data_IF_018751629892
#
_entry.id   IF_018751629892
#
_cell.length_a   1.000
_cell.length_b   1.000
_cell.length_c   1.000
_cell.angle_alpha   90.00
_cell.angle_beta   90.00
_cell.angle_gamma   90.00
#
_symmetry.space_group_name_H-M   'P 1'
#
loop_
_entity.id
_entity.type
_entity.pdbx_description
1 polymer ?
#
# COMPACT_ATOMS: atom_id res chain seq x y z
N UNK A 1 97.75 -33.23 39.14
CA UNK A 1 98.14 -33.82 37.63
C UNK A 1 96.89 -34.66 37.47
N UNK A 2 95.94 -33.79 37.02
CA UNK A 2 94.63 -34.89 37.41
C UNK A 2 93.79 -34.61 35.79
N UNK A 3 94.22 -35.60 35.07
CA UNK A 3 93.36 -35.54 33.79
C UNK A 3 91.94 -35.80 33.74
N UNK A 4 91.05 -34.95 33.22
CA UNK A 4 89.07 -35.05 33.46
C UNK A 4 89.29 -35.37 31.86
N UNK A 5 88.23 -36.57 32.10
CA UNK A 5 87.94 -36.85 30.12
C UNK A 5 86.26 -36.66 30.53
N UNK A 6 85.83 -35.82 29.33
CA UNK A 6 84.96 -35.30 28.91
C UNK A 6 84.28 -36.58 28.40
N UNK A 7 83.18 -37.25 29.09
CA UNK A 7 82.35 -37.70 28.23
C UNK A 7 81.08 -37.32 27.18
N UNK A 8 81.05 -37.19 25.79
CA UNK A 8 79.85 -36.54 24.66
C UNK A 8 78.71 -37.51 24.97
N UNK A 9 77.89 -37.13 25.27
CA UNK A 9 76.71 -37.60 24.73
C UNK A 9 75.88 -37.12 23.78
N UNK A 10 75.87 -37.86 22.76
CA UNK A 10 75.10 -37.31 21.73
C UNK A 10 73.49 -37.40 21.86
N UNK A 11 72.90 -36.74 22.20
CA UNK A 11 71.25 -36.20 22.23
C UNK A 11 70.62 -36.12 20.64
N UNK A 12 70.41 -37.16 20.03
CA UNK A 12 69.36 -37.30 18.90
C UNK A 12 68.40 -36.39 18.68
N UNK A 13 67.66 -35.27 18.60
CA UNK A 13 66.46 -34.57 18.76
C UNK A 13 65.74 -34.59 17.04
N UNK A 14 64.70 -35.74 16.96
CA UNK A 14 63.84 -36.33 15.98
C UNK A 14 62.53 -34.83 16.21
N UNK A 15 63.24 -34.02 15.34
CA UNK A 15 61.88 -33.17 14.68
C UNK A 15 60.42 -33.84 14.36
N UNK A 16 59.70 -33.84 15.08
CA UNK A 16 58.12 -33.52 14.55
C UNK A 16 57.91 -32.32 13.67
N UNK A 17 58.28 -32.72 12.17
CA UNK A 17 57.30 -31.25 11.41
C UNK A 17 55.69 -31.40 11.52
N UNK A 18 55.22 -31.23 12.75
CA UNK A 18 53.25 -30.85 12.36
C UNK A 18 53.22 -29.91 10.88
N UNK A 19 52.98 -30.28 10.08
CA UNK A 19 52.54 -29.86 8.87
C UNK A 19 51.24 -28.84 9.44
N UNK A 20 50.90 -28.07 10.04
CA UNK A 20 49.92 -26.49 9.95
C UNK A 20 49.69 -26.56 8.60
N UNK A 21 48.58 -27.13 7.99
CA UNK A 21 48.23 -26.50 7.10
C UNK A 21 47.21 -25.44 7.46
N UNK A 22 47.14 -23.93 6.72
CA UNK A 22 46.14 -23.48 7.08
C UNK A 22 44.92 -23.71 6.67
N UNK A 23 44.02 -23.98 7.74
CA UNK A 23 42.58 -23.86 7.62
C UNK A 23 42.16 -22.49 6.94
N UNK A 24 42.00 -22.37 5.91
CA UNK A 24 41.43 -20.90 5.37
C UNK A 24 39.83 -20.88 5.21
N UNK A 25 39.64 -20.17 6.68
CA UNK A 25 38.01 -20.34 6.64
C UNK A 25 37.81 -19.09 5.46
N UNK A 26 37.13 -19.65 4.60
CA UNK A 26 36.62 -18.79 3.92
C UNK A 26 35.26 -18.69 4.76
N UNK A 27 35.49 -17.48 5.46
CA UNK A 27 34.26 -16.89 5.66
C UNK A 27 33.14 -16.05 4.65
N UNK A 28 32.06 -17.32 4.27
CA UNK A 28 31.13 -16.45 3.64
C UNK A 28 30.85 -15.28 3.91
N UNK A 29 31.13 -14.40 3.22
CA UNK A 29 30.83 -12.69 3.44
C UNK A 29 29.29 -12.70 2.92
N UNK A 30 28.65 -12.99 4.62
CA UNK A 30 27.29 -13.22 4.62
C UNK A 30 26.53 -12.24 4.73
N UNK A 31 26.96 -10.56 3.71
CA UNK A 31 26.38 -9.62 3.36
C UNK A 31 26.31 -9.08 2.25
N UNK A 32 26.17 -10.66 1.36
CA UNK A 32 26.00 -10.50 0.28
C UNK A 32 24.69 -10.90 -0.43
N UNK A 33 24.29 -10.41 -0.84
CA UNK A 33 22.38 -10.50 -1.44
C UNK A 33 22.78 -11.63 -1.93
N UNK A 34 21.19 -12.52 -1.81
CA UNK A 34 21.36 -13.32 -3.15
C UNK A 34 21.51 -13.34 -4.56
N UNK A 35 21.49 -13.65 -5.45
CA UNK A 35 21.74 -13.17 -6.71
C UNK A 35 20.68 -13.16 -7.48
N UNK A 36 19.01 -14.36 -6.45
CA UNK A 36 17.39 -13.25 -7.61
C UNK A 36 17.17 -12.12 -6.91
N UNK A 37 18.10 -11.66 -5.66
CA UNK A 37 17.47 -10.34 -4.95
C UNK A 37 18.57 -8.84 -5.80
N UNK A 38 19.11 -9.49 -6.60
CA UNK A 38 19.91 -8.52 -7.74
C UNK A 38 19.80 -8.31 -8.82
N UNK A 39 18.87 -9.14 -9.07
CA UNK A 39 18.70 -9.62 -10.68
C UNK A 39 18.43 -8.45 -11.41
N UNK A 40 18.61 -8.18 -12.69
CA UNK A 40 18.45 -7.20 -13.55
C UNK A 40 17.53 -7.10 -13.98
N UNK A 41 16.18 -6.19 -14.35
CA UNK A 41 14.84 -5.83 -14.99
C UNK A 41 15.20 -6.82 -16.40
N UNK A 42 13.87 -7.46 -16.72
CA UNK A 42 13.87 -7.91 -18.11
C UNK A 42 14.09 -7.10 -19.55
N UNK A 43 15.29 -7.57 -20.36
CA UNK A 43 15.01 -6.45 -21.77
C UNK A 43 13.42 -5.63 -22.00
N UNK A 44 12.76 -6.59 -21.99
CA UNK A 44 11.44 -6.49 -22.16
C UNK A 44 10.87 -5.10 -21.22
N UNK A 45 10.85 -5.51 -20.26
CA UNK A 45 10.61 -4.06 -19.08
C UNK A 45 10.92 -2.85 -19.16
N UNK A 46 12.87 -3.28 -19.58
CA UNK A 46 13.60 -1.60 -19.78
C UNK A 46 12.78 -0.96 -20.80
N UNK A 47 12.37 -1.79 -22.15
CA UNK A 47 11.97 -1.39 -23.00
C UNK A 47 10.68 -0.54 -23.07
N UNK A 48 9.93 -1.26 -22.22
CA UNK A 48 8.14 -0.53 -21.44
C UNK A 48 8.65 0.67 -20.63
N UNK A 49 10.23 0.64 -19.62
CA UNK A 49 10.11 1.86 -19.54
C UNK A 49 10.46 2.89 -20.54
N UNK A 50 11.40 2.79 -21.10
CA UNK A 50 11.99 3.21 -21.95
C UNK A 50 11.05 4.32 -23.05
N UNK A 51 9.73 3.53 -23.77
CA UNK A 51 8.54 3.51 -24.41
C UNK A 51 7.78 4.55 -23.71
N UNK A 52 7.44 4.52 -22.21
CA UNK A 52 6.75 4.81 -21.52
C UNK A 52 7.53 6.76 -20.45
N UNK A 53 9.16 6.82 -21.00
CA UNK A 53 9.67 7.67 -20.51
C UNK A 53 9.39 7.50 -18.93
N UNK A 54 9.81 6.32 -18.79
CA UNK A 54 9.72 6.13 -16.66
C UNK A 54 11.38 6.10 -16.79
N UNK A 55 12.20 7.22 -16.17
CA UNK A 55 13.61 5.96 -15.64
C UNK A 55 13.52 5.04 -14.54
N UNK A 56 14.99 4.05 -14.99
CA UNK A 56 14.98 3.36 -14.32
C UNK A 56 14.64 3.09 -12.98
N UNK A 57 15.11 4.17 -12.09
CA UNK A 57 15.21 4.71 -10.89
C UNK A 57 14.18 5.16 -10.34
N UNK A 58 13.21 5.90 -11.12
CA UNK A 58 12.27 6.67 -10.45
C UNK A 58 11.42 5.98 -9.92
N UNK A 59 10.34 6.61 -8.65
CA UNK A 59 9.50 6.52 -8.02
C UNK A 59 8.92 5.24 -8.11
N UNK A 60 8.51 4.26 -7.47
CA UNK A 60 7.71 2.92 -7.71
C UNK A 60 6.43 3.47 -6.97
N UNK A 61 5.25 2.80 -7.37
CA UNK A 61 4.01 3.02 -6.36
C UNK A 61 3.18 1.45 -6.68
N UNK A 62 2.49 0.87 -6.17
CA UNK A 62 1.84 -0.22 -6.02
C UNK A 62 0.56 -0.06 -5.62
N UNK A 63 -0.48 -0.73 -6.36
CA UNK A 63 -2.18 -0.84 -6.32
C UNK A 63 -2.10 -2.60 -6.54
N UNK A 64 -2.80 -2.73 -5.60
CA UNK A 64 -3.80 -4.29 -5.60
C UNK A 64 -5.28 -4.40 -5.00
N UNK A 65 -5.82 -5.02 -5.94
CA UNK A 65 -7.23 -5.30 -6.20
C UNK A 65 -7.37 -7.22 -5.94
N UNK A 66 -8.31 -6.91 -5.02
CA UNK A 66 -8.70 -8.15 -4.24
C UNK A 66 -9.39 -9.07 -5.82
N UNK A 67 -10.85 -8.71 -5.46
CA UNK A 67 -11.76 -9.34 -6.59
C UNK A 67 -11.05 -9.55 -7.98
N UNK A 68 -10.36 -8.06 -8.44
CA UNK A 68 -9.67 -8.79 -9.75
C UNK A 68 -8.52 -9.29 -10.11
N UNK A 69 -8.23 -9.70 -9.06
CA UNK A 69 -6.90 -10.12 -8.26
C UNK A 69 -5.97 -9.66 -9.13
N UNK A 70 -5.39 -8.46 -9.10
CA UNK A 70 -4.50 -7.39 -10.09
C UNK A 70 -3.73 -6.73 -8.84
N UNK A 71 -2.32 -6.70 -9.49
CA UNK A 71 -1.62 -6.21 -8.84
C UNK A 71 -0.90 -5.07 -10.11
N UNK A 72 -1.37 -3.77 -9.87
CA UNK A 72 -0.57 -2.25 -10.63
C UNK A 72 0.77 -2.22 -9.94
N UNK A 73 2.22 -2.02 -10.95
CA UNK A 73 2.82 -1.05 -10.68
C UNK A 73 2.75 0.03 -11.30
N UNK A 74 3.23 1.15 -10.95
CA UNK A 74 3.02 2.34 -11.33
C UNK A 74 4.59 2.81 -11.06
N UNK A 75 5.30 3.91 -11.84
CA UNK A 75 5.78 4.59 -11.86
C UNK A 75 6.04 6.32 -12.32
N UNK A 76 6.55 6.96 -12.16
CA UNK A 76 6.96 8.56 -12.14
C UNK A 76 7.24 8.37 -13.51
N UNK A 77 6.47 8.80 -14.35
CA UNK A 77 7.51 9.37 -15.79
C UNK A 77 8.59 10.58 -15.70
N UNK A 78 9.13 11.35 -16.49
CA UNK A 78 9.94 12.27 -16.57
C UNK A 78 9.07 13.88 -16.25
N UNK A 79 7.84 13.65 -16.19
CA UNK A 79 6.61 14.68 -15.67
C UNK A 79 6.74 14.87 -13.83
N UNK A 80 7.17 13.44 -13.57
CA UNK A 80 6.77 13.48 -12.22
C UNK A 80 5.84 13.02 -11.59
N UNK A 81 5.08 12.67 -12.85
CA UNK A 81 3.07 12.04 -12.50
C UNK A 81 3.71 10.25 -12.54
N UNK A 82 2.70 9.82 -11.56
CA UNK A 82 2.96 7.91 -11.94
C UNK A 82 1.93 7.91 -12.89
N UNK A 83 2.20 7.28 -13.54
CA UNK A 83 2.01 6.10 -14.60
C UNK A 83 1.98 4.64 -14.50
N UNK A 84 0.83 3.82 -14.98
CA UNK A 84 0.54 2.71 -15.14
C UNK A 84 1.92 2.11 -15.99
N UNK A 85 3.01 1.15 -15.25
CA UNK A 85 4.35 0.56 -16.04
C UNK A 85 3.51 -0.91 -16.29
N UNK A 86 2.77 -1.65 -15.58
CA UNK A 86 2.29 -2.88 -16.10
C UNK A 86 1.12 -3.11 -14.61
N UNK A 87 0.53 -4.27 -15.26
CA UNK A 87 -0.33 -5.03 -14.32
C UNK A 87 -0.21 -6.33 -14.17
N UNK A 88 0.33 -7.06 -13.05
CA UNK A 88 0.44 -8.45 -12.72
C UNK A 88 -0.92 -8.80 -12.08
N UNK A 89 -1.26 -10.19 -13.10
CA UNK A 89 -2.49 -11.15 -12.17
C UNK A 89 -1.97 -11.34 -10.72
N UNK A 90 -2.52 -11.70 -9.94
CA UNK A 90 -1.96 -12.07 -8.89
C UNK A 90 -2.41 -13.90 -8.78
N UNK A 91 -1.43 -14.48 -8.30
CA UNK A 91 -1.86 -15.82 -8.47
C UNK A 91 -2.64 -16.58 -7.60
N UNK A 92 -2.45 -15.73 -6.11
CA UNK A 92 -3.29 -16.05 -5.37
C UNK A 92 -3.31 -14.95 -4.16
N UNK A 93 -4.08 -14.99 -3.77
CA UNK A 93 -4.42 -14.00 -2.20
C UNK A 93 -5.40 -14.99 -1.22
N UNK A 94 -5.57 -14.24 -0.33
CA UNK A 94 -6.20 -14.81 1.17
C UNK A 94 -7.39 -14.50 1.59
N UNK A 95 -8.86 -15.24 2.34
CA UNK A 95 -9.36 -14.61 2.97
C UNK A 95 -10.79 -14.03 2.14
N UNK A 96 -11.22 -13.21 2.93
CA UNK A 96 -12.30 -12.17 2.03
C UNK A 96 -11.95 -10.97 1.74
N UNK A 97 -13.12 -10.50 1.29
CA UNK A 97 -13.14 -9.50 0.44
C UNK A 97 -13.33 -8.47 1.91
N UNK A 98 -12.45 -7.30 2.98
CA UNK A 98 -12.52 -6.63 3.53
C UNK A 98 -11.20 -6.52 4.39
N UNK A 99 -11.25 -5.58 5.48
CA UNK A 99 -10.46 -5.53 6.07
C UNK A 99 -9.48 -7.02 6.92
N UNK A 100 -8.29 -6.97 7.29
CA UNK A 100 -7.42 -7.89 7.75
C UNK A 100 -7.68 -7.32 9.45
N UNK A 101 -8.49 -8.36 10.46
CA UNK A 101 -8.46 -7.61 11.60
C UNK A 101 -7.70 -8.16 12.80
N UNK A 102 -7.25 -9.48 12.67
CA UNK A 102 -6.28 -10.06 14.10
C UNK A 102 -5.33 -10.71 13.41
N UNK A 103 -4.30 -11.15 14.35
CA UNK A 103 -3.74 -12.38 14.03
C UNK A 103 -3.96 -13.69 13.32
N UNK A 104 -3.44 -14.56 12.61
CA UNK A 104 -4.12 -15.74 11.96
C UNK A 104 -5.36 -16.21 11.22
N UNK A 105 -6.21 -14.59 11.36
CA UNK A 105 -7.44 -14.77 10.33
C UNK A 105 -7.17 -15.27 8.91
N UNK A 106 -6.19 -14.97 8.00
CA UNK A 106 -5.39 -15.53 7.12
C UNK A 106 -6.35 -14.23 6.29
N UNK A 107 -6.52 -13.68 6.42
CA UNK A 107 -7.00 -12.69 5.46
C UNK A 107 -5.66 -11.62 5.08
N UNK A 108 -5.55 -11.06 3.70
CA UNK A 108 -5.58 -10.11 2.99
C UNK A 108 -5.64 -8.63 3.65
N UNK A 109 -4.64 -8.05 3.78
CA UNK A 109 -4.72 -6.31 4.53
C UNK A 109 -5.49 -5.54 2.77
N UNK A 110 -6.21 -4.66 3.76
CA UNK A 110 -7.12 -3.47 2.36
C UNK A 110 -6.48 -2.33 3.50
N UNK A 111 -6.23 -1.30 2.75
CA UNK A 111 -5.44 0.21 3.05
C UNK A 111 -4.47 0.74 2.26
N UNK A 112 -3.85 1.63 3.07
CA UNK A 112 -2.57 2.54 2.93
C UNK A 112 -1.20 1.84 3.64
N UNK A 113 -0.26 1.02 2.50
CA UNK A 113 0.95 0.56 3.40
C UNK A 113 2.09 1.42 2.71
N UNK A 114 3.13 1.82 3.66
CA UNK A 114 4.36 2.33 3.43
C UNK A 114 5.41 0.91 3.38
N UNK A 115 6.03 1.14 2.00
CA UNK A 115 6.92 0.02 2.29
C UNK A 115 8.68 0.66 2.70
N UNK A 116 9.19 0.50 3.12
CA UNK A 116 10.60 1.24 3.51
C UNK A 116 11.67 -0.02 2.53
N UNK A 117 13.03 0.16 2.36
CA UNK A 117 14.01 -0.61 2.28
C UNK A 117 14.72 -1.95 3.30
N UNK A 118 13.87 -1.83 4.50
CA UNK A 118 14.26 -2.91 5.87
C UNK A 118 12.75 -3.93 5.53
N UNK A 119 12.10 -3.62 4.62
CA UNK A 119 10.52 -4.29 4.48
C UNK A 119 10.99 -5.10 3.21
N UNK A 120 11.95 -5.28 3.16
CA UNK A 120 12.00 -6.23 1.45
C UNK A 120 13.05 -7.33 2.15
N UNK A 121 12.53 -8.74 1.52
CA UNK A 121 13.18 -9.32 2.32
C UNK A 121 13.73 -10.53 0.55
N UNK A 122 14.76 -10.68 0.63
CA UNK A 122 15.64 -11.53 -0.27
C UNK A 122 15.98 -12.84 -0.33
N UNK A 123 15.89 -13.32 1.08
CA UNK A 123 15.97 -14.18 2.10
C UNK A 123 14.31 -15.09 2.21
N UNK A 124 13.68 -14.83 1.49
CA UNK A 124 12.49 -15.30 1.17
C UNK A 124 11.73 -16.65 1.22
N UNK A 125 11.40 -17.48 2.01
CA UNK A 125 10.94 -19.01 1.63
C UNK A 125 10.57 -19.03 0.26
N UNK A 126 9.16 -17.93 -0.26
CA UNK A 126 8.51 -18.10 -1.23
C UNK A 126 9.32 -16.89 -2.30
N UNK A 127 10.44 -17.13 -2.77
CA UNK A 127 11.46 -16.50 -3.34
C UNK A 127 11.80 -16.01 -3.07
N UNK A 128 11.08 -14.28 -3.05
CA UNK A 128 11.48 -13.30 -3.28
C UNK A 128 9.99 -12.50 -2.11
N UNK A 129 10.43 -12.10 -1.51
CA UNK A 129 9.07 -10.85 -0.62
C UNK A 129 9.26 -9.49 -0.42
N UNK A 130 8.13 -8.39 -0.60
CA UNK A 130 8.23 -7.27 0.50
C UNK A 130 7.06 -6.90 1.55
N UNK A 131 7.30 -7.08 2.42
CA UNK A 131 6.66 -6.40 3.45
C UNK A 131 5.75 -5.36 3.36
N UNK A 132 4.62 -5.49 3.47
CA UNK A 132 3.52 -4.49 3.28
C UNK A 132 3.63 -3.18 3.90
N UNK A 133 4.33 -3.85 5.50
CA UNK A 133 4.25 -2.99 6.78
C UNK A 133 2.82 -2.85 7.63
N UNK A 134 2.29 -4.18 7.20
CA UNK A 134 0.78 -4.15 8.54
C UNK A 134 0.92 -4.58 9.71
N UNK A 135 0.47 -4.22 10.77
CA UNK A 135 -0.26 -2.80 10.59
C UNK A 135 -0.07 -1.58 11.01
N UNK A 136 -0.54 -0.92 10.09
CA UNK A 136 -0.26 0.49 9.88
C UNK A 136 -0.75 1.34 11.07
N UNK A 137 -0.57 2.80 10.84
CA UNK A 137 -1.64 3.32 12.10
C UNK A 137 -2.93 3.45 12.34
N UNK A 138 -3.63 3.24 11.40
CA UNK A 138 -4.98 3.26 10.94
C UNK A 138 -5.50 1.53 11.91
N UNK A 139 -4.61 0.75 11.49
CA UNK A 139 -4.95 -0.27 11.49
C UNK A 139 -5.04 -0.70 13.22
N UNK A 140 -4.02 -0.40 13.83
CA UNK A 140 -3.61 -0.45 15.28
C UNK A 140 -4.61 0.41 16.24
N UNK A 141 -4.86 1.66 15.35
CA UNK A 141 -5.96 2.47 16.45
C UNK A 141 -7.46 1.95 16.28
N UNK A 142 -7.68 0.96 15.40
CA UNK A 142 -8.48 0.30 15.41
C UNK A 142 -8.85 -1.04 15.89
N UNK A 143 -7.87 -1.39 16.74
CA UNK A 143 -7.63 -2.49 17.29
C UNK A 143 -7.30 -3.79 16.59
N UNK A 144 -6.56 -3.95 15.34
CA UNK A 144 -6.17 -4.47 14.26
C UNK A 144 -4.51 -5.18 14.44
N UNK A 145 -4.59 -6.18 14.67
CA UNK A 145 -2.89 -7.35 14.49
C UNK A 145 -2.80 -7.84 14.09
N UNK A 146 -1.76 -8.39 13.21
CA UNK A 146 -1.35 -9.11 12.74
C UNK A 146 0.72 -9.13 12.37
N UNK A 147 0.75 -9.99 11.72
CA UNK A 147 2.50 -9.74 11.25
C UNK A 147 2.75 -10.39 10.08
N UNK A 148 3.87 -10.14 9.45
CA UNK A 148 4.55 -10.94 8.19
C UNK A 148 3.52 -10.81 6.86
N UNK A 149 2.63 -9.69 6.51
CA UNK A 149 1.71 -9.69 5.43
C UNK A 149 2.54 -9.09 4.30
N UNK A 150 2.68 -10.30 3.47
CA UNK A 150 3.51 -10.01 2.09
C UNK A 150 2.80 -10.07 0.70
N UNK A 151 4.14 -8.84 -0.16
CA UNK A 151 3.96 -9.33 -1.48
C UNK A 151 4.60 -10.49 -1.72
N UNK A 152 4.42 -11.79 -2.21
CA UNK A 152 6.13 -13.03 -2.72
C UNK A 152 5.72 -13.79 -3.67
N UNK A 153 6.40 -14.66 -4.03
CA UNK A 153 6.23 -15.42 -4.89
C UNK A 153 5.89 -16.74 -4.33
N UNK A 154 5.94 -18.07 -5.04
CA UNK A 154 5.74 -19.43 -4.57
C UNK A 154 4.20 -19.25 -5.13
N UNK A 155 3.37 -18.52 -5.62
CA UNK A 155 1.95 -19.03 -5.85
C UNK A 155 0.88 -19.47 -5.02
N UNK A 156 1.16 -19.62 -3.46
CA UNK A 156 0.51 -19.80 -2.15
C UNK A 156 0.45 -18.62 -1.15
N UNK A 157 -0.84 -18.67 -0.40
CA UNK A 157 -1.49 -17.50 0.25
C UNK A 157 -1.98 -18.07 1.82
N UNK A 158 -1.27 -17.85 2.48
CA UNK A 158 -1.97 -18.07 3.89
C UNK A 158 -2.59 -16.59 4.47
N UNK A 159 -2.53 -14.93 4.37
CA UNK A 159 -3.17 -13.82 4.27
C UNK A 159 -2.35 -12.93 3.46
N UNK A 160 -1.37 -13.18 2.75
CA UNK A 160 -0.56 -12.35 1.94
C UNK A 160 -1.28 -12.75 0.25
N UNK A 161 -0.12 -11.80 -0.56
CA UNK A 161 -0.47 -11.48 -1.77
C UNK A 161 0.40 -12.57 -3.03
N UNK A 162 0.38 -13.62 -3.23
CA UNK A 162 1.18 -14.56 -4.18
C UNK A 162 1.08 -14.00 -5.35
N UNK A 163 2.58 -13.81 -5.70
CA UNK A 163 2.52 -13.76 -6.96
C UNK A 163 3.56 -14.95 -7.54
N UNK A 164 4.00 -15.14 -8.78
CA UNK A 164 4.96 -16.18 -9.52
C UNK A 164 6.11 -15.93 -9.14
N UNK A 165 7.08 -16.53 -9.03
CA UNK A 165 8.60 -15.67 -8.91
C UNK A 165 9.21 -15.19 -10.07
N UNK A 166 8.78 -15.08 -10.97
CA UNK A 166 9.06 -14.51 -12.27
C UNK A 166 8.72 -12.80 -11.81
N UNK A 167 7.04 -13.11 -11.61
CA UNK A 167 6.59 -11.92 -11.00
C UNK A 167 7.13 -10.72 -10.16
N UNK A 168 7.31 -11.39 -8.90
CA UNK A 168 8.16 -10.90 -7.72
C UNK A 168 9.56 -10.64 -8.17
N UNK A 169 10.23 -11.19 -9.09
CA UNK A 169 11.27 -10.57 -9.23
C UNK A 169 11.64 -9.53 -10.35
N UNK A 170 10.51 -9.27 -10.59
CA UNK A 170 10.44 -8.21 -11.79
C UNK A 170 9.88 -7.05 -10.38
N UNK A 171 8.93 -7.13 -9.74
CA UNK A 171 8.12 -6.07 -8.58
C UNK A 171 9.04 -5.47 -7.70
N UNK A 172 9.99 -7.00 -6.96
CA UNK A 172 11.30 -6.69 -6.11
C UNK A 172 12.49 -5.85 -6.70
N UNK A 173 13.05 -5.92 -8.11
CA UNK A 173 14.02 -5.32 -8.82
C UNK A 173 13.36 -3.97 -9.16
N UNK A 174 12.31 -3.81 -9.47
CA UNK A 174 11.30 -2.11 -9.76
C UNK A 174 11.73 -1.32 -8.02
N UNK A 175 11.33 -1.80 -7.20
CA UNK A 175 11.07 -1.27 -6.04
C UNK A 175 12.64 -1.45 -5.36
N UNK A 176 13.45 -1.99 -5.96
CA UNK A 176 15.45 -1.99 -5.20
C UNK A 176 15.31 -0.68 -6.16
N UNK A 177 15.20 -0.67 -7.11
CA UNK A 177 16.12 0.40 -8.22
C UNK A 177 15.70 1.52 -7.63
N UNK A 178 14.34 1.51 -6.94
CA UNK A 178 13.63 2.90 -6.66
C UNK A 178 14.60 3.40 -5.45
N UNK A 179 14.78 2.22 -4.75
CA UNK A 179 15.75 2.54 -3.13
C UNK A 179 17.16 3.05 -3.86
N UNK A 180 17.81 2.29 -4.49
CA UNK A 180 19.10 2.19 -5.16
C UNK A 180 19.20 3.91 -5.83
N UNK A 181 18.24 4.96 -5.87
CA UNK A 181 17.96 6.18 -6.06
C UNK A 181 17.80 7.35 -4.77
N UNK A 182 18.08 6.65 -3.65
CA UNK A 182 17.92 7.17 -2.51
C UNK A 182 16.25 7.57 -1.81
N UNK A 183 15.81 7.05 -2.43
CA UNK A 183 13.79 6.44 -2.20
C UNK A 183 13.85 6.43 -0.85
N UNK A 184 13.70 6.75 0.30
CA UNK A 184 13.19 6.39 1.78
C UNK A 184 12.08 5.28 1.73
N UNK A 185 11.03 5.05 1.03
CA UNK A 185 9.98 4.28 0.93
C UNK A 185 8.87 4.43 -0.21
N UNK A 186 8.16 3.55 -0.31
CA UNK A 186 7.18 4.00 -1.31
C UNK A 186 5.75 3.32 -0.89
N UNK A 187 4.39 3.84 -1.56
CA UNK A 187 3.18 2.97 -1.03
C UNK A 187 2.65 2.12 -1.54
N UNK A 188 1.89 1.14 -0.60
CA UNK A 188 0.83 0.27 -1.60
C UNK A 188 -0.40 0.39 -1.07
N UNK A 189 -1.17 0.44 -1.82
CA UNK A 189 -2.43 0.64 -1.68
C UNK A 189 -3.37 -1.19 -2.26
N UNK A 190 -3.90 -1.25 -1.14
CA UNK A 190 -4.66 -2.46 -1.19
C UNK A 190 -6.52 -2.43 -1.07
N UNK A 191 -7.00 -2.64 -1.87
CA UNK A 191 -8.27 -2.79 -2.24
C UNK A 191 -8.81 -4.03 -2.15
N UNK A 192 -10.42 -3.99 -2.07
CA UNK A 192 -11.08 -5.01 -2.32
C UNK A 192 -11.23 -5.51 -3.49
N UNK A 193 -11.58 -4.01 -4.75
CA UNK A 193 -12.50 -4.13 -5.89
C UNK A 193 -11.72 -2.76 -6.44
N UNK A 194 -11.33 -2.42 -7.82
CA UNK A 194 -11.17 -1.25 -8.39
C UNK A 194 -12.81 -0.50 -7.99
N UNK A 195 -12.02 0.76 -6.75
CA UNK A 195 -13.75 1.38 -6.30
C UNK A 195 -14.61 2.33 -7.03
N UNK A 196 -14.66 1.83 -8.08
CA UNK A 196 -15.69 2.57 -9.06
C UNK A 196 -17.37 2.72 -8.32
N UNK A 197 -17.95 3.79 -8.87
CA UNK A 197 -19.02 3.53 -8.45
C UNK A 197 -20.18 2.20 -8.75
N UNK A 198 -20.05 1.43 -9.87
CA UNK A 198 -20.90 0.30 -10.11
C UNK A 198 -20.18 -0.68 -9.36
N UNK A 199 -18.94 -1.00 -8.93
CA UNK A 199 -18.61 -1.85 -8.31
C UNK A 199 -19.34 -1.36 -6.29
N UNK A 200 -19.18 0.04 -6.37
CA UNK A 200 -19.01 0.06 -5.03
C UNK A 200 -21.13 -0.23 -4.90
N UNK A 201 -21.82 -0.10 -5.95
CA UNK A 201 -23.35 -0.18 -6.02
C UNK A 201 -23.49 -1.95 -5.93
N UNK A 202 -22.90 -2.69 -6.53
CA UNK A 202 -22.64 -4.13 -6.39
C UNK A 202 -22.50 -4.70 -5.08
N UNK A 203 -21.64 -4.04 -4.15
CA UNK A 203 -21.32 -4.50 -3.21
C UNK A 203 -21.99 -3.77 -1.95
N UNK A 204 -22.86 -3.19 -2.63
CA UNK A 204 -23.66 -1.88 -1.50
C UNK A 204 -24.34 -2.58 0.07
N UNK A 205 -24.60 -4.03 -0.03
CA UNK A 205 -25.10 -5.15 1.39
C UNK A 205 -23.64 -5.44 2.41
N UNK A 206 -22.59 -5.31 1.24
CA UNK A 206 -21.27 -5.77 2.32
C UNK A 206 -21.29 -4.41 3.61
N UNK A 207 -21.22 -4.96 5.06
CA UNK A 207 -20.66 -4.46 6.22
C UNK A 207 -19.58 -3.60 5.85
N UNK A 208 -18.69 -3.87 5.11
CA UNK A 208 -17.34 -3.25 4.91
C UNK A 208 -18.20 -2.26 4.20
N UNK A 209 -18.64 -1.59 3.50
CA UNK A 209 -18.97 -0.69 2.32
C UNK A 209 -18.65 0.62 2.87
N UNK A 210 -18.70 1.27 4.32
CA UNK A 210 -18.46 2.48 5.44
C UNK A 210 -16.96 2.62 4.87
N UNK A 211 -15.97 1.43 4.96
CA UNK A 211 -14.47 1.26 5.18
C UNK A 211 -14.28 1.43 3.65
N UNK A 212 -14.87 0.70 2.57
CA UNK A 212 -14.65 0.86 1.11
C UNK A 212 -14.93 2.34 0.68
N UNK A 213 -15.48 3.42 1.24
CA UNK A 213 -15.89 4.50 1.19
C UNK A 213 -14.93 5.38 1.50
N UNK A 214 -14.23 5.23 2.58
CA UNK A 214 -13.64 5.92 3.08
C UNK A 214 -11.89 5.75 2.23
N UNK A 215 -11.70 4.34 1.81
CA UNK A 215 -10.32 4.23 1.09
C UNK A 215 -10.65 5.02 -0.11
N UNK A 216 -11.71 4.85 -0.87
CA UNK A 216 -12.15 5.43 -1.92
C UNK A 216 -11.56 6.67 -1.57
N UNK A 217 -11.36 7.75 -0.96
CA UNK A 217 -11.43 8.98 -1.45
C UNK A 217 -10.27 9.03 -0.90
N UNK A 218 -8.91 8.88 -0.42
CA UNK A 218 -7.15 8.42 -0.96
C UNK A 218 -7.01 7.77 -2.77
N UNK A 219 -8.35 6.58 -2.91
CA UNK A 219 -7.88 6.36 -4.30
C UNK A 219 -8.17 7.40 -5.49
N UNK A 220 -9.05 8.42 -5.08
CA UNK A 220 -9.68 9.87 -5.81
C UNK A 220 -8.72 10.56 -5.53
N UNK A 221 -7.83 10.83 -4.45
CA UNK A 221 -6.57 11.65 -4.76
C UNK A 221 -5.96 11.40 -5.08
N UNK A 222 -5.22 10.07 -5.77
CA UNK A 222 -4.42 9.15 -6.24
C UNK A 222 -4.78 9.30 -8.01
N UNK A 223 -6.04 8.92 -8.33
CA UNK A 223 -6.36 8.70 -9.55
C UNK A 223 -6.53 10.31 -10.49
N UNK A 224 -6.62 11.53 -9.54
CA UNK A 224 -7.09 12.69 -10.05
C UNK A 224 -5.72 13.12 -10.49
N UNK A 225 -4.64 13.19 -9.35
CA UNK A 225 -3.42 13.76 -9.50
C UNK A 225 -2.37 12.99 -10.13
N UNK A 226 -2.50 11.77 -9.98
CA UNK A 226 -1.50 10.58 -10.14
C UNK A 226 -0.36 11.02 -9.79
N UNK A 227 -0.11 11.33 -8.54
CA UNK A 227 0.72 11.89 -7.31
C UNK A 227 0.41 10.99 -6.05
N UNK A 228 1.26 9.87 -5.38
CA UNK A 228 1.30 9.52 -4.29
C UNK A 228 0.58 10.09 -3.12
N UNK A 229 -0.74 10.14 -2.76
CA UNK A 229 -1.21 10.82 -1.60
C UNK A 229 -0.41 10.51 -0.23
N UNK A 230 -0.21 11.52 0.52
CA UNK A 230 0.02 11.69 1.63
C UNK A 230 -0.88 11.15 2.55
N UNK A 231 -0.88 9.94 3.25
CA UNK A 231 -1.50 9.48 4.31
C UNK A 231 -1.28 9.86 6.13
N UNK A 232 -2.27 10.24 6.23
CA UNK A 232 -2.08 10.27 7.80
C UNK A 232 -3.11 10.04 8.51
N UNK A 233 -3.38 9.70 9.86
CA UNK A 233 -4.14 9.10 10.39
C UNK A 233 -4.80 10.02 11.49
N UNK A 234 -6.25 10.41 11.76
CA UNK A 234 -6.63 10.79 13.41
C UNK A 234 -8.22 10.19 13.59
N UNK A 235 -8.60 10.63 14.76
CA UNK A 235 -10.01 9.96 15.21
C UNK A 235 -10.01 8.50 14.86
N UNK A 236 -9.19 7.82 14.54
CA UNK A 236 -9.65 6.18 13.43
C UNK A 236 -9.64 6.37 12.32
N UNK A 237 -9.66 7.49 11.53
CA UNK A 237 -9.72 7.25 10.34
C UNK A 237 -8.32 7.53 9.35
N UNK A 238 -8.65 7.70 8.30
CA UNK A 238 -7.46 7.96 6.97
C UNK A 238 -7.65 9.18 6.55
N UNK A 239 -6.70 10.19 6.70
CA UNK A 239 -6.57 11.56 6.23
C UNK A 239 -5.99 12.19 5.21
N UNK A 240 -6.40 12.55 3.96
CA UNK A 240 -5.20 12.30 3.07
C UNK A 240 -5.21 14.27 2.38
N UNK A 241 -3.50 13.94 1.88
CA UNK A 241 -2.72 15.18 1.14
C UNK A 241 -2.89 16.60 2.44
N UNK A 242 -2.90 16.12 3.89
CA UNK A 242 -3.20 17.16 4.97
C UNK A 242 -1.92 18.13 4.64
N UNK A 243 -2.08 19.38 4.74
CA UNK A 243 -1.02 20.30 5.23
C UNK A 243 -2.04 21.57 6.23
N UNK A 244 -0.56 22.14 6.63
CA UNK A 244 -0.25 23.06 7.59
C UNK A 244 -1.57 23.94 7.27
N UNK A 245 -2.48 24.75 8.46
CA UNK A 245 -3.21 25.82 7.71
C UNK A 245 -2.49 27.22 6.97
N UNK A 246 -2.93 27.41 6.38
CA UNK A 246 -2.08 29.08 6.00
C UNK A 246 -1.80 29.83 7.24
N UNK A 247 -0.77 30.37 7.86
CA UNK A 247 0.27 31.21 8.79
C UNK A 247 -0.05 30.29 10.53
N UNK A 248 -0.29 28.59 10.19
CA UNK A 248 0.29 28.25 11.05
C UNK A 248 1.41 28.18 11.40
N UNK A 249 2.30 28.53 13.02
CA UNK A 249 3.36 28.12 13.06
C UNK A 249 3.80 27.10 13.75
N UNK A 250 2.45 26.02 14.22
CA UNK A 250 3.10 25.06 14.66
C UNK A 250 3.19 23.78 13.44
N UNK A 251 3.80 22.68 14.11
CA UNK A 251 3.37 21.71 12.81
C UNK A 251 2.64 20.97 13.15
N UNK A 252 2.13 20.51 11.97
CA UNK A 252 0.83 19.51 11.71
C UNK A 252 1.19 17.73 12.66
N UNK A 253 0.56 17.95 13.64
CA UNK A 253 0.82 16.50 14.00
C UNK A 253 -0.35 15.46 14.51
N UNK A 254 -0.12 14.45 13.84
CA UNK A 254 -1.86 13.56 13.72
C UNK A 254 -1.33 12.07 15.07
N UNK A 255 -2.20 12.71 15.73
CA UNK A 255 -2.36 11.40 16.62
C UNK A 255 -3.56 10.19 16.16
N UNK A 256 -3.60 8.92 16.00
CA UNK A 256 -4.03 8.21 15.12
C UNK A 256 -5.48 8.20 15.90
N UNK A 257 -5.41 8.16 17.36
CA UNK A 257 -7.05 7.78 18.35
C UNK A 257 -7.89 9.52 18.48
N UNK A 258 -6.81 10.72 18.77
CA UNK A 258 -7.30 11.85 18.92
C UNK A 258 -8.37 12.46 17.57
N UNK A 259 -9.42 13.72 18.06
CA UNK A 259 -9.57 14.31 17.52
C UNK A 259 -8.66 14.77 16.22
N UNK A 260 -9.14 15.05 14.86
CA UNK A 260 -8.05 15.67 13.86
C UNK A 260 -7.63 17.21 14.08
N UNK A 261 -6.42 17.34 14.50
CA UNK A 261 -5.92 18.86 14.02
C UNK A 261 -6.14 19.60 12.53
N UNK A 262 -6.69 21.18 13.23
CA UNK A 262 -7.15 21.55 11.80
C UNK A 262 -6.25 21.37 10.75
N UNK A 263 -6.55 21.19 9.33
CA UNK A 263 -5.72 21.10 8.54
C UNK A 263 -6.21 21.62 7.05
N UNK A 264 -5.46 21.78 5.98
CA UNK A 264 -5.89 21.58 4.64
C UNK A 264 -5.50 21.37 4.25
N UNK A 265 -6.20 20.87 2.24
CA UNK A 265 -5.73 20.24 1.35
C UNK A 265 -5.51 21.39 0.40
N UNK A 266 -4.22 20.35 -0.42
CA UNK A 266 -3.95 21.80 -1.39
C UNK A 266 -5.40 21.96 -2.35
N UNK A 267 -5.45 23.10 -2.50
CA UNK A 267 -7.16 23.39 -3.80
C UNK A 267 -7.08 23.09 -4.95
N UNK A 268 -6.20 23.20 -5.79
CA UNK A 268 -6.35 22.03 -7.45
C UNK A 268 -6.56 21.03 -6.68
N UNK A 269 -5.68 19.92 -5.85
CA UNK A 269 -5.89 18.45 -5.42
C UNK A 269 -7.22 18.60 -5.11
N UNK A 270 -8.02 19.04 -4.12
CA UNK A 270 -9.40 19.21 -3.05
C UNK A 270 -10.14 19.12 -4.39
N UNK A 271 -10.02 20.58 -4.87
CA UNK A 271 -11.29 20.40 -6.33
C UNK A 271 -11.62 19.47 -7.26
N UNK A 272 -10.33 18.60 -7.36
CA UNK A 272 -10.48 17.41 -8.69
C UNK A 272 -11.09 16.43 -8.00
N UNK A 273 -10.59 16.02 -7.00
CA UNK A 273 -10.88 15.18 -5.83
C UNK A 273 -12.42 15.01 -6.11
N UNK A 274 -12.91 16.36 -5.22
CA UNK A 274 -14.25 16.91 -4.83
C UNK A 274 -14.98 16.57 -6.48
N UNK A 275 -14.72 16.57 -7.30
CA UNK A 275 -15.74 16.89 -8.83
C UNK A 275 -15.76 15.12 -9.08
N UNK A 276 -14.84 14.39 -8.87
CA UNK A 276 -14.72 13.47 -9.43
C UNK A 276 -16.43 12.05 -8.51
N UNK A 277 -15.54 12.75 -6.73
CA UNK A 277 -16.68 12.06 -5.67
C UNK A 277 -17.68 12.42 -6.31
N UNK A 278 -17.85 13.77 -6.88
CA UNK A 278 -19.65 14.36 -6.48
C UNK A 278 -20.48 13.46 -8.12
N UNK A 279 -19.34 13.34 -9.19
CA UNK A 279 -19.93 12.43 -9.95
C UNK A 279 -19.95 11.34 -10.19
N UNK A 280 -19.29 10.70 -8.91
CA UNK A 280 -19.24 9.07 -8.83
C UNK A 280 -20.34 8.65 -7.95
N UNK A 281 -20.95 9.82 -7.17
CA UNK A 281 -21.58 9.73 -6.04
C UNK A 281 -23.26 9.81 -6.88
N UNK A 282 -23.56 10.86 -7.69
CA UNK A 282 -24.17 10.51 -8.81
C UNK A 282 -24.42 9.57 -9.71
N UNK A 283 -23.51 8.97 -9.64
CA UNK A 283 -23.28 7.64 -10.90
C UNK A 283 -23.66 6.25 -10.10
N UNK A 284 -23.57 6.32 -8.57
CA UNK A 284 -24.10 5.17 -7.32
C UNK A 284 -25.24 5.39 -7.21
N UNK A 285 -26.00 6.71 -7.15
CA UNK A 285 -27.13 7.00 -6.68
C UNK A 285 -28.35 6.40 -7.77
N UNK A 286 -27.75 6.46 -9.07
CA UNK A 286 -28.23 6.49 -10.28
C UNK A 286 -28.68 4.74 -10.61
N UNK A 287 -27.37 4.09 -10.21
CA UNK A 287 -27.20 2.72 -10.14
C UNK A 287 -28.02 2.00 -9.15
N UNK A 288 -28.65 2.87 -7.75
CA UNK A 288 -29.38 2.16 -7.51
C UNK A 288 -30.72 2.18 -7.18
N UNK A 289 -30.97 3.28 -8.14
CA UNK A 289 -32.45 3.21 -8.67
C UNK A 289 -32.90 2.42 -9.91
N UNK A 290 -31.45 2.19 -10.60
CA UNK A 290 -31.91 1.44 -11.35
C UNK A 290 -31.59 0.02 -10.84
N UNK A 291 -31.54 -0.46 -9.73
CA UNK A 291 -31.22 -1.63 -8.93
C UNK A 291 -30.49 -2.96 -9.36
N UNK A 292 -29.17 -2.26 -10.02
CA UNK A 292 -28.32 -3.20 -10.17
C UNK A 292 -28.00 -4.13 -8.85
N UNK A 293 -27.46 -5.82 -9.94
CA UNK A 293 -27.41 -7.08 -9.20
C UNK A 293 -26.28 -6.65 -8.09
N UNK A 294 -27.03 -6.85 -6.37
CA UNK A 294 -25.73 -6.80 -5.49
C UNK A 294 -25.23 -8.05 -5.99
N UNK A 295 -23.95 -7.96 -5.25
CA UNK A 295 -22.90 -9.35 -5.32
C UNK A 295 -23.40 -9.86 -3.88
N UNK A 296 -23.05 -10.91 -4.25
CA UNK A 296 -23.27 -11.99 -2.46
C UNK A 296 -22.32 -11.42 -2.22
N UNK A 297 -22.83 -12.20 -0.59
CA UNK A 297 -21.73 -11.92 0.51
C UNK A 297 -21.17 -13.31 0.55
N UNK A 298 -20.07 -13.08 0.82
CA UNK A 298 -19.07 -14.75 1.28
C UNK A 298 -18.70 -14.66 2.47
N UNK A 299 -18.59 -15.28 3.40
CA UNK A 299 -17.11 -15.42 4.25
C UNK A 299 -16.97 -16.68 4.44
N UNK A 300 -15.34 -16.66 4.55
CA UNK A 300 -14.66 -17.59 4.89
C UNK A 300 -14.10 -18.47 3.24
N UNK A 301 -13.83 -17.81 2.77
CA UNK A 301 -13.23 -17.94 1.01
C UNK A 301 -11.74 -17.55 1.59
N UNK A 302 -10.90 -18.64 1.12
CA UNK A 302 -9.84 -19.25 0.47
C UNK A 302 -9.03 -18.20 -0.28
N UNK A 303 -9.47 -17.08 -0.57
CA UNK A 303 -9.36 -15.92 -1.25
C UNK A 303 -9.48 -16.07 -2.73
N UNK A 304 -9.20 -15.32 -3.60
CA UNK A 304 -9.22 -15.25 -5.03
C UNK A 304 -7.57 -15.91 -5.66
N UNK A 305 -8.03 -15.79 -7.26
CA UNK A 305 -6.85 -16.08 -7.94
C UNK A 305 -7.46 -15.11 -9.46
N UNK A 306 -6.37 -14.79 -10.23
CA UNK A 306 -6.55 -14.16 -11.13
C UNK A 306 -7.34 -15.20 -12.75
N UNK A 307 -8.19 -15.27 -13.32
CA UNK A 307 -8.40 -16.03 -14.28
C UNK A 307 -7.36 -16.35 -15.17
N UNK A 308 -6.25 -16.21 -15.11
CA UNK A 308 -5.05 -16.00 -15.66
C UNK A 308 -4.54 -17.63 -15.04
N UNK A 309 -4.59 -17.83 -14.13
CA UNK A 309 -4.39 -19.39 -13.06
C UNK A 309 -5.01 -20.31 -12.91
N UNK A 310 -6.63 -20.06 -13.14
CA UNK A 310 -7.37 -20.83 -12.90
C UNK A 310 -7.28 -22.22 -13.55
N UNK A 311 -6.72 -22.07 -14.93
CA UNK A 311 -6.60 -23.42 -16.17
C UNK A 311 -5.98 -24.37 -15.10
N UNK A 312 -4.69 -23.53 -14.86
CA UNK A 312 -2.95 -24.20 -14.30
C UNK A 312 -3.49 -24.70 -12.55
N UNK A 313 -4.55 -24.25 -11.94
CA UNK A 313 -4.99 -24.54 -10.68
C UNK A 313 -6.06 -25.26 -10.53
N UNK A 314 -7.06 -26.27 -11.25
CA UNK A 314 -8.03 -26.71 -11.20
C UNK A 314 -8.79 -27.06 -9.53
N UNK A 315 -9.48 -26.85 -9.35
CA UNK A 315 -9.76 -27.29 -7.53
C UNK A 315 -9.72 -26.26 -6.68
N UNK A 316 -7.98 -25.43 -6.68
CA UNK A 316 -8.02 -24.86 -5.77
C UNK A 316 -8.44 -23.77 -5.20
N UNK A 317 -10.28 -23.12 -5.73
CA UNK A 317 -11.21 -22.21 -5.86
C UNK A 317 -12.13 -22.57 -4.93
N UNK A 318 -12.32 -23.03 -4.24
CA UNK A 318 -13.26 -23.57 -3.22
C UNK A 318 -14.11 -22.35 -3.09
N UNK A 319 -15.51 -22.36 -3.16
CA UNK A 319 -16.44 -21.18 -2.91
C UNK A 319 -16.55 -21.75 -1.88
N UNK A 320 -16.79 -21.22 -0.44
CA UNK A 320 -17.32 -21.47 0.42
C UNK A 320 -18.51 -20.89 1.13
N UNK A 321 -19.41 -21.28 1.86
CA UNK A 321 -20.82 -21.06 1.79
C UNK A 321 -20.93 -19.86 1.73
N UNK A 322 -22.14 -19.33 0.88
CA UNK A 322 -23.33 -18.09 1.23
C UNK A 322 -23.44 -18.16 2.82
N UNK A 323 -23.13 -17.05 3.16
CA UNK A 323 -23.48 -16.44 4.77
C UNK A 323 -24.56 -15.45 4.73
N UNK A 324 -25.82 -16.35 5.24
CA UNK A 324 -27.20 -15.19 5.18
C UNK A 324 -26.81 -14.03 6.46
N UNK A 325 -26.95 -12.35 6.15
CA UNK A 325 -26.72 -11.05 6.55
C UNK A 325 -26.09 -11.18 7.75
N UNK A 326 -27.10 -11.89 9.18
CA UNK A 326 -27.23 -11.74 10.01
C UNK A 326 -26.46 -12.10 10.70
N UNK A 327 -24.92 -12.65 10.46
CA UNK A 327 -24.45 -13.38 11.89
C UNK A 327 -23.09 -13.11 12.27
N UNK A 328 -22.30 -12.00 11.44
CA UNK A 328 -21.18 -11.00 11.32
C UNK A 328 -20.55 -10.11 11.23
N UNK A 329 -21.63 -9.23 12.46
CA UNK A 329 -20.83 -8.17 11.98
C UNK A 329 -19.99 -7.76 13.59
N UNK A 330 -18.58 -7.03 13.39
CA UNK A 330 -17.65 -6.70 14.60
C UNK A 330 -18.56 -5.69 13.57
N UNK A 331 -18.72 -4.59 15.15
CA UNK A 331 -19.32 -3.38 15.22
C UNK A 331 -18.06 -2.18 15.09
N UNK A 332 -17.86 -2.08 13.83
CA UNK A 332 -16.99 -1.16 13.64
C UNK A 332 -17.82 0.43 13.71
N UNK A 333 -17.22 0.93 15.15
CA UNK A 333 -17.83 1.94 15.59
C UNK A 333 -18.49 3.03 14.16
N UNK A 334 -19.82 3.94 14.20
CA UNK A 334 -20.22 4.10 13.20
C UNK A 334 -19.30 5.62 12.98
N UNK A 335 -18.93 5.36 11.59
CA UNK A 335 -17.98 6.41 11.19
C UNK A 335 -18.60 7.58 11.08
N UNK A 336 -18.79 8.61 11.90
CA UNK A 336 -19.62 9.79 12.35
C UNK A 336 -20.07 10.82 10.91
N UNK A 337 -19.50 10.57 9.96
CA UNK A 337 -20.11 11.31 8.57
C UNK A 337 -21.03 10.63 7.67
N UNK A 338 -20.80 8.71 7.60
CA UNK A 338 -21.83 8.25 7.26
C UNK A 338 -23.17 8.21 7.62
N UNK A 339 -24.02 8.58 6.55
CA UNK A 339 -25.48 8.12 6.74
C UNK A 339 -25.96 6.26 7.20
N UNK A 340 -27.13 6.28 7.66
CA UNK A 340 -27.38 5.23 7.78
C UNK A 340 -27.87 4.01 6.52
N UNK A 341 -27.44 4.90 5.74
CA UNK A 341 -27.59 4.10 4.15
C UNK A 341 -25.86 4.15 3.98
N UNK A 342 -25.25 4.33 4.12
CA UNK A 342 -23.82 4.85 3.70
C UNK A 342 -23.18 5.64 2.93
N UNK A 343 -24.09 6.62 2.73
CA UNK A 343 -23.87 7.62 2.11
C UNK A 343 -22.94 8.72 3.03
N UNK A 344 -21.77 9.20 2.07
CA UNK A 344 -21.14 10.60 2.99
C UNK A 344 -21.85 11.94 3.52
N UNK A 345 -22.14 12.14 4.29
CA UNK A 345 -22.62 12.68 5.28
C UNK A 345 -22.06 14.45 4.11
N UNK A 346 -22.88 15.45 3.73
CA UNK A 346 -22.22 16.46 2.89
C UNK A 346 -21.89 17.62 4.37
N UNK A 347 -22.27 17.18 5.48
CA UNK A 347 -22.06 17.87 6.73
C UNK A 347 -20.16 17.90 6.67
N UNK A 348 -19.67 16.11 6.13
CA UNK A 348 -18.35 16.73 6.26
C UNK A 348 -17.09 17.17 5.79
N UNK A 349 -17.54 17.79 4.31
CA UNK A 349 -17.73 18.70 3.68
C UNK A 349 -17.01 19.79 4.42
N UNK A 350 -18.01 20.50 5.21
CA UNK A 350 -18.65 21.89 5.54
C UNK A 350 -17.34 21.66 6.72
N UNK A 351 -17.22 20.96 7.47
CA UNK A 351 -15.93 20.90 8.58
C UNK A 351 -14.54 21.15 7.95
N UNK A 352 -14.23 20.73 7.41
CA UNK A 352 -12.77 20.32 6.38
C UNK A 352 -12.35 21.12 5.75
N UNK A 353 -13.78 22.44 5.50
CA UNK A 353 -13.00 23.08 4.15
C UNK A 353 -14.21 24.12 4.66
N UNK A 354 -13.85 24.81 5.89
CA UNK A 354 -13.85 25.46 6.19
C UNK A 354 -14.81 27.19 5.23
N UNK A 355 -15.85 27.09 5.56
CA UNK A 355 -16.43 28.77 5.19
C UNK A 355 -16.47 29.35 4.01
N UNK A 356 -17.35 29.49 2.89
CA UNK A 356 -17.63 30.02 1.78
C UNK A 356 -17.01 31.79 2.31
N UNK A 357 -15.84 32.33 1.89
CA UNK A 357 -15.69 33.51 1.69
C UNK A 357 -17.09 34.55 1.49
N UNK A 358 -18.08 34.78 2.32
CA UNK A 358 -18.69 35.42 2.27
C UNK A 358 -18.80 36.80 2.58
N UNK A 359 -18.34 37.32 1.04
CA UNK A 359 -17.95 38.71 0.61
C UNK A 359 -19.54 39.52 1.56
N UNK A 360 -18.75 39.81 2.70
CA UNK A 360 -19.94 40.51 3.32
C UNK A 360 -19.69 42.11 2.81
N UNK A 361 -20.63 42.27 1.88
CA UNK A 361 -20.47 44.06 1.81
C UNK A 361 -21.26 44.60 2.45
N UNK A 362 -20.89 45.03 4.40
CA UNK A 362 -21.16 45.58 4.88
C UNK A 362 -21.41 46.91 4.08
N UNK A 363 -22.61 47.55 4.25
CA UNK A 363 -22.83 48.97 3.99
C UNK A 363 -22.06 49.82 4.36
N UNK A 364 -21.41 50.78 4.11
CA UNK A 364 -20.83 52.12 4.40
C UNK A 364 -21.29 52.93 3.00
N UNK A 365 -22.28 53.96 3.79
CA UNK A 365 -22.19 55.26 2.97
C UNK A 365 -21.30 55.57 2.34
N UNK A 366 -20.46 55.77 1.05
CA UNK A 366 -19.52 56.74 0.36
C UNK A 366 -19.95 57.14 -0.61
N UNK A 367 -19.40 58.59 -0.91
CA UNK A 367 -20.20 59.47 -1.74
C UNK A 367 -19.48 59.03 -3.29
N UNK A 368 -20.09 59.29 -4.41
CA UNK A 368 -19.61 59.18 -5.54
C UNK A 368 -18.50 59.92 -6.40
N UNK A 369 -17.67 59.32 -6.94
CA UNK A 369 -16.51 59.87 -8.03
C UNK A 369 -15.61 58.62 -7.72
N UNK A 370 -15.15 58.12 -8.83
CA UNK A 370 -14.29 57.50 -9.84
C UNK A 370 -14.25 56.29 -10.26
N UNK A 371 -14.58 55.68 -11.25
CA UNK A 371 -14.43 54.41 -11.70
C UNK A 371 -12.96 54.76 -11.79
N UNK A 372 -12.36 52.87 -11.72
CA UNK A 372 -11.27 52.31 -12.42
C UNK A 372 -11.51 50.97 -11.47
N UNK A 373 -12.03 50.04 -12.73
CA UNK A 373 -12.03 48.46 -13.05
C UNK A 373 -11.09 48.06 -11.98
N UNK A 374 -11.79 46.34 -11.19
CA UNK A 374 -11.28 45.64 -10.85
C UNK A 374 -11.75 44.61 -11.15
N UNK A 375 -11.56 43.12 -11.73
CA UNK A 375 -12.61 42.07 -11.61
C UNK A 375 -12.48 41.71 -10.63
N UNK A 376 -13.56 41.48 -9.87
CA UNK A 376 -13.41 40.22 -9.21
C UNK A 376 -13.54 38.60 -9.64
#
# INVERSE_FOLDING_TARGET
>A
MIHATVLRALVLTAAFAAGLTPVTCLGENSNRLPTKATKELPPELLSLLRQKKMPKYSPVFVRLFKEEAELEVWKQDTTGRFQILKIYPICRWSGDLGPKLQEGDRQAPEGFYTVTPELMNPNSDFYLAINVGYPNSFDKANNRDGSLLMIHGDCSSSGCYAMTDEQISEIYSLARDSFLAGRQSFQVQAYPFRLTPANLARHRNSPNLAFWKMLKIGNDHFETAHLEPRVDVCNRLYVFDAQPPPNSTNPLVFNPTDKCPAFVVNPKIARRAREKQRTDELEYAQLLKDNVPAAPIYSGLDGGMNKAFLAQFPGRVTLSKVLPYASYLPQLPPIPWVDNDGSLTSKWFGTLFSKPIVCDLARTSFPSSVLVGHRC
#
